data_IF_311069338282
#
_entry.id   IF_311069338282
#
_cell.length_a   1.000
_cell.length_b   1.000
_cell.length_c   1.000
_cell.angle_alpha   90.00
_cell.angle_beta   90.00
_cell.angle_gamma   90.00
#
_symmetry.space_group_name_H-M   'P 1'
#
loop_
_entity.id
_entity.type
_entity.pdbx_description
1 polymer ?
#
# COMPACT_ATOMS: atom_id res chain seq x y z
N UNK A 1 -20.37 -7.68 -24.82
CA UNK A 1 -20.07 -7.05 -23.70
C UNK A 1 -19.72 -8.54 -22.97
N UNK A 2 -18.45 -8.75 -22.47
CA UNK A 2 -18.33 -10.23 -21.58
C UNK A 2 -18.23 -9.84 -20.61
N UNK A 3 -19.07 -10.47 -19.44
CA UNK A 3 -18.95 -9.88 -18.23
C UNK A 3 -17.40 -10.86 -17.78
N UNK A 4 -16.32 -10.57 -17.60
CA UNK A 4 -15.26 -11.69 -16.88
C UNK A 4 -15.49 -11.55 -15.22
N UNK A 5 -15.71 -12.86 -14.76
CA UNK A 5 -16.26 -13.50 -13.84
C UNK A 5 -14.73 -13.35 -12.95
N UNK A 6 -14.51 -12.47 -12.03
CA UNK A 6 -13.44 -11.78 -11.18
C UNK A 6 -13.71 -13.08 -9.71
N UNK A 7 -13.32 -14.33 -9.59
CA UNK A 7 -13.13 -15.28 -8.48
C UNK A 7 -12.87 -14.53 -7.00
N UNK A 8 -13.69 -15.39 -6.00
CA UNK A 8 -13.42 -15.61 -4.63
C UNK A 8 -12.21 -15.26 -3.91
N UNK A 9 -12.03 -13.81 -3.57
CA UNK A 9 -11.49 -13.54 -2.43
C UNK A 9 -12.41 -13.32 -0.87
N UNK A 10 -11.91 -15.15 -0.52
CA UNK A 10 -12.75 -15.64 0.57
C UNK A 10 -11.89 -16.31 1.29
N UNK A 11 -11.16 -16.24 2.53
CA UNK A 11 -10.28 -16.86 3.76
C UNK A 11 -9.16 -15.72 4.07
N UNK A 12 -8.76 -15.30 5.20
CA UNK A 12 -9.20 -15.94 6.49
C UNK A 12 -9.35 -14.83 6.98
N UNK A 13 -10.10 -14.36 8.56
CA UNK A 13 -9.25 -15.25 9.84
C UNK A 13 -10.89 -15.08 10.67
N UNK A 14 -11.42 -15.89 11.42
CA UNK A 14 -12.42 -16.15 12.53
C UNK A 14 -11.66 -17.00 13.40
N UNK A 15 -11.69 -16.33 14.79
CA UNK A 15 -11.11 -16.59 16.09
C UNK A 15 -9.56 -16.93 16.11
N UNK A 16 -9.07 -16.43 17.38
CA UNK A 16 -9.57 -16.62 18.90
C UNK A 16 -9.03 -15.57 19.56
N UNK A 17 -10.20 -14.82 20.61
CA UNK A 17 -10.45 -14.20 21.47
C UNK A 17 -9.91 -12.86 21.90
N UNK A 18 -10.49 -12.10 21.45
CA UNK A 18 -10.60 -10.72 22.22
C UNK A 18 -11.10 -9.40 21.18
N UNK A 19 -12.37 -9.38 21.28
CA UNK A 19 -13.22 -7.92 20.78
C UNK A 19 -12.21 -6.86 19.59
N UNK A 20 -12.55 -7.55 18.32
CA UNK A 20 -12.88 -6.12 17.62
C UNK A 20 -13.52 -6.07 16.67
N UNK A 21 -14.25 -5.95 15.55
CA UNK A 21 -14.70 -5.67 14.44
C UNK A 21 -15.01 -6.70 13.25
N UNK A 22 -15.92 -7.81 13.16
CA UNK A 22 -16.13 -8.21 12.35
C UNK A 22 -16.27 -7.34 10.69
N UNK A 23 -15.09 -7.64 9.79
CA UNK A 23 -14.96 -6.90 8.51
C UNK A 23 -14.93 -8.79 7.70
N UNK A 24 -16.32 -9.12 7.47
CA UNK A 24 -16.47 -10.08 6.32
C UNK A 24 -17.27 -9.64 5.60
N UNK A 25 -17.30 -8.90 3.98
CA UNK A 25 -17.87 -8.18 3.44
C UNK A 25 -18.21 -9.57 2.02
N UNK A 26 -19.05 -10.23 2.14
CA UNK A 26 -19.95 -10.59 1.01
C UNK A 26 -20.21 -9.65 0.61
N UNK A 27 -19.79 -9.43 -0.97
CA UNK A 27 -19.80 -8.60 -2.07
C UNK A 27 -21.18 -9.28 -2.84
N UNK A 28 -21.57 -9.33 -2.80
CA UNK A 28 -23.06 -8.50 -4.35
C UNK A 28 -23.09 -7.11 -4.98
N UNK A 29 -23.35 -7.57 -5.96
CA UNK A 29 -23.14 -5.69 -6.65
C UNK A 29 -23.83 -4.68 -5.90
N UNK A 30 -25.44 -4.56 -4.78
CA UNK A 30 -25.48 -3.62 -4.77
C UNK A 30 -24.86 -3.48 -2.92
N UNK A 31 -24.51 -4.33 -2.33
CA UNK A 31 -23.48 -4.20 -1.52
C UNK A 31 -22.04 -4.42 -1.13
N UNK A 32 -21.49 -3.73 -2.58
CA UNK A 32 -20.33 -3.72 -3.00
C UNK A 32 -20.47 -2.18 -3.15
N UNK A 33 -21.44 -1.53 -3.54
CA UNK A 33 -21.71 -0.15 -3.81
C UNK A 33 -22.05 0.42 -2.10
N UNK A 34 -23.01 -0.43 -1.31
CA UNK A 34 -22.76 0.14 -0.15
C UNK A 34 -21.49 0.46 0.70
N UNK A 35 -20.73 -0.66 0.34
CA UNK A 35 -19.65 -0.83 1.00
C UNK A 35 -18.41 0.01 0.99
N UNK A 36 -18.52 0.47 -0.37
CA UNK A 36 -17.77 1.23 -0.51
C UNK A 36 -17.53 2.71 -0.62
N UNK A 37 -19.25 3.04 -0.68
CA UNK A 37 -19.98 4.72 0.39
C UNK A 37 -19.32 4.49 1.65
N UNK A 38 -19.74 3.42 2.27
CA UNK A 38 -19.52 3.24 4.24
C UNK A 38 -17.76 3.10 4.02
N UNK A 39 -17.01 2.63 3.59
CA UNK A 39 -15.98 3.24 3.39
C UNK A 39 -15.31 4.28 3.30
N UNK A 40 -15.99 5.01 2.17
CA UNK A 40 -14.95 6.52 2.27
C UNK A 40 -16.32 7.13 3.29
N UNK A 41 -17.07 7.45 3.42
CA UNK A 41 -18.11 8.27 5.03
C UNK A 41 -16.82 7.73 6.04
N UNK A 42 -16.17 6.89 6.17
CA UNK A 42 -15.50 6.08 7.51
C UNK A 42 -14.10 7.14 6.99
N UNK A 43 -13.55 6.90 5.73
CA UNK A 43 -12.33 7.41 5.32
C UNK A 43 -12.40 9.26 5.55
N UNK A 44 -13.69 10.15 5.50
CA UNK A 44 -14.00 10.82 5.71
C UNK A 44 -14.25 11.58 6.97
N UNK A 45 -14.58 10.66 7.53
CA UNK A 45 -14.91 10.58 8.85
C UNK A 45 -14.52 10.30 10.32
N UNK A 46 -13.47 9.49 10.25
CA UNK A 46 -12.69 8.53 11.07
C UNK A 46 -10.69 9.27 11.28
N UNK A 47 -10.34 8.71 12.45
CA UNK A 47 -8.99 9.00 12.02
C UNK A 47 -8.13 7.48 12.43
N UNK A 48 -6.60 7.76 12.47
CA UNK A 48 -6.07 6.97 12.47
C UNK A 48 -6.03 5.40 12.41
N UNK A 49 -5.98 4.49 12.99
CA UNK A 49 -6.37 2.77 12.37
C UNK A 49 -7.41 2.48 11.79
N UNK A 50 -8.43 3.12 12.20
CA UNK A 50 -10.51 2.90 11.50
C UNK A 50 -10.18 3.88 10.01
N UNK A 51 -9.64 4.73 9.66
CA UNK A 51 -9.25 5.72 8.49
C UNK A 51 -8.28 4.68 7.95
N UNK A 52 -7.22 4.58 8.11
CA UNK A 52 -6.20 3.31 7.78
C UNK A 52 -6.46 2.23 6.78
N UNK A 53 -7.64 1.56 7.64
CA UNK A 53 -7.96 0.31 7.27
C UNK A 53 -9.14 0.62 6.28
N UNK A 54 -9.97 1.80 6.53
CA UNK A 54 -11.15 1.87 5.36
C UNK A 54 -10.38 2.62 4.32
N UNK A 55 -9.18 3.31 4.09
CA UNK A 55 -8.59 3.31 3.22
C UNK A 55 -8.10 2.40 2.50
N UNK A 56 -7.57 1.33 2.70
CA UNK A 56 -6.96 0.43 2.38
C UNK A 56 -7.99 -0.61 1.69
N UNK A 57 -9.08 -0.69 2.32
CA UNK A 57 -10.15 -1.61 1.65
C UNK A 57 -10.69 -0.98 0.59
N UNK A 58 -10.58 0.56 0.72
CA UNK A 58 -11.12 1.08 -0.44
C UNK A 58 -10.79 0.97 -1.72
N UNK A 59 -9.31 1.03 -1.59
CA UNK A 59 -8.19 0.71 -2.76
C UNK A 59 -8.44 -0.82 -3.14
N UNK A 60 -8.68 -1.50 -2.37
CA UNK A 60 -8.32 -3.36 -2.93
C UNK A 60 -9.77 -3.64 -3.75
N UNK A 61 -10.71 -2.64 -3.40
CA UNK A 61 -12.88 -2.86 -3.98
C UNK A 61 -12.43 -2.18 -5.38
N UNK A 62 -13.52 -2.57 -5.87
CA UNK A 62 -13.90 -1.98 -7.13
C UNK A 62 -14.47 -0.80 -6.85
N UNK A 63 -13.96 0.60 -7.13
CA UNK A 63 -14.82 1.67 -7.13
C UNK A 63 -15.53 1.79 -8.23
N UNK A 64 -16.77 2.41 -7.94
CA UNK A 64 -17.91 2.69 -9.31
C UNK A 64 -17.03 4.28 -9.94
N UNK A 65 -17.47 4.94 -10.78
CA UNK A 65 -16.85 5.78 -11.34
C UNK A 65 -17.96 7.25 -10.99
N UNK A 66 -18.58 6.77 -9.92
CA UNK A 66 -19.35 7.70 -9.23
C UNK A 66 -18.22 8.43 -7.63
N UNK A 67 -18.40 7.02 -7.35
CA UNK A 67 -17.70 7.56 -6.14
C UNK A 67 -15.78 7.65 -6.51
N UNK A 68 -15.69 7.47 -7.18
CA UNK A 68 -13.90 7.51 -7.65
C UNK A 68 -14.26 8.88 -8.49
N UNK A 69 -15.14 9.97 -8.68
CA UNK A 69 -15.24 11.23 -8.61
C UNK A 69 -15.52 12.29 -7.97
N UNK A 70 -16.16 11.52 -6.72
CA UNK A 70 -15.87 11.53 -5.34
C UNK A 70 -14.64 11.71 -4.75
N UNK A 71 -14.18 10.88 -4.76
CA UNK A 71 -12.44 10.35 -4.22
C UNK A 71 -11.73 11.67 -5.06
N UNK A 72 -11.75 11.96 -6.04
CA UNK A 72 -10.95 12.44 -6.78
C UNK A 72 -11.13 14.26 -6.36
N UNK A 73 -12.31 14.24 -5.98
CA UNK A 73 -13.08 15.88 -5.71
C UNK A 73 -12.97 16.43 -4.13
N UNK A 74 -12.10 15.29 -3.40
CA UNK A 74 -12.08 15.08 -1.75
C UNK A 74 -10.18 15.52 -1.74
N UNK A 75 -9.40 14.66 -3.17
CA UNK A 75 -8.22 14.94 -3.03
C UNK A 75 -8.06 16.54 -3.24
N UNK A 76 -8.75 16.66 -4.81
CA UNK A 76 -8.55 18.00 -4.88
C UNK A 76 -8.72 19.46 -3.84
N UNK A 77 -9.34 18.91 -2.58
CA UNK A 77 -9.54 19.88 -1.62
C UNK A 77 -8.53 19.71 -0.62
N UNK A 78 -7.61 18.40 -0.42
CA UNK A 78 -6.81 18.02 0.07
C UNK A 78 -5.37 17.22 -0.51
N UNK A 79 -4.76 18.14 -1.43
CA UNK A 79 -3.88 17.41 -2.64
C UNK A 79 -2.76 16.49 -2.29
N UNK A 80 -2.82 16.70 -0.71
CA UNK A 80 -1.04 15.45 -0.10
C UNK A 80 -2.15 13.98 1.22
N UNK A 81 -2.99 14.12 1.04
CA UNK A 81 -3.66 13.19 1.50
C UNK A 81 -3.65 11.34 1.09
N UNK A 82 -2.48 10.72 1.60
CA UNK A 82 -2.39 9.57 1.48
C UNK A 82 -3.48 8.80 1.04
N UNK A 83 -4.40 8.66 1.71
CA UNK A 83 -5.48 7.59 1.95
C UNK A 83 -6.18 8.07 0.25
N UNK A 84 -6.25 9.41 0.13
CA UNK A 84 -7.14 9.13 -1.25
C UNK A 84 -5.99 8.66 -2.55
N UNK A 85 -4.59 9.17 -2.45
CA UNK A 85 -3.71 9.08 -3.42
C UNK A 85 -3.43 7.46 -3.50
N UNK A 86 -3.73 7.00 -2.58
CA UNK A 86 -3.79 5.46 -1.96
C UNK A 86 -4.78 4.41 -3.13
N UNK A 87 -5.81 5.03 -2.66
CA UNK A 87 -6.75 4.80 -3.39
C UNK A 87 -7.19 4.88 -5.05
N UNK A 88 -6.76 6.48 -5.34
CA UNK A 88 -6.92 6.49 -7.17
C UNK A 88 -5.48 5.88 -7.55
N UNK A 89 -4.68 5.93 -7.03
CA UNK A 89 -3.23 4.81 -7.38
C UNK A 89 -3.61 3.64 -8.11
N UNK A 90 -4.27 2.71 -6.86
CA UNK A 90 -4.89 1.51 -6.75
C UNK A 90 -5.91 1.43 -8.27
N UNK A 91 -6.63 2.18 -7.96
CA UNK A 91 -7.94 2.50 -8.91
C UNK A 91 -7.72 2.82 -10.52
N UNK A 92 -6.29 3.19 -10.85
CA UNK A 92 -5.63 3.77 -12.06
C UNK A 92 -6.16 2.36 -13.37
N UNK A 93 -6.99 1.61 -13.23
CA UNK A 93 -7.05 0.49 -14.20
C UNK A 93 -8.45 1.73 -14.98
N UNK A 94 -9.02 2.61 -14.99
CA UNK A 94 -9.96 3.30 -15.68
C UNK A 94 -9.11 4.72 -16.25
N UNK A 95 -8.56 5.41 -15.68
CA UNK A 95 -7.77 6.69 -16.18
C UNK A 95 -6.52 6.93 -15.52
N UNK A 96 -5.24 7.20 -16.76
CA UNK A 96 -4.24 7.33 -16.25
C UNK A 96 -3.95 9.60 -16.01
N UNK A 97 -3.83 9.54 -14.78
CA UNK A 97 -4.04 10.52 -14.21
C UNK A 97 -2.79 11.11 -13.78
N UNK A 98 -1.80 10.31 -13.24
CA UNK A 98 -0.74 10.66 -12.79
C UNK A 98 -0.14 10.72 -11.35
N UNK A 99 -1.49 9.79 -10.92
CA UNK A 99 -1.97 9.88 -9.27
C UNK A 99 -0.55 8.51 -8.77
N UNK A 100 0.09 8.03 -9.68
CA UNK A 100 1.44 7.07 -9.55
C UNK A 100 2.19 8.33 -8.73
N UNK A 101 2.46 9.15 -9.79
CA UNK A 101 3.60 10.32 -9.55
C UNK A 101 3.07 10.88 -8.46
N UNK A 102 1.96 11.43 -8.03
CA UNK A 102 1.19 12.40 -6.66
C UNK A 102 1.72 11.17 -5.57
N UNK A 103 1.24 9.91 -5.39
CA UNK A 103 1.64 9.30 -4.63
C UNK A 103 3.07 9.05 -4.43
N UNK A 104 3.59 8.87 -5.16
CA UNK A 104 5.39 8.72 -4.80
C UNK A 104 5.64 10.05 -4.60
N UNK A 105 5.61 11.13 -4.79
CA UNK A 105 5.79 12.27 -4.26
C UNK A 105 5.39 13.07 -2.89
N UNK A 106 3.88 12.55 -2.45
CA UNK A 106 3.55 12.52 -0.84
C UNK A 106 3.87 11.41 -0.57
N UNK A 107 4.00 10.18 -0.55
CA UNK A 107 4.39 9.17 0.11
C UNK A 107 5.47 9.77 1.39
N UNK A 108 4.81 9.74 2.73
CA UNK A 108 5.16 9.93 3.73
C UNK A 108 6.86 10.04 3.97
N UNK A 109 6.88 10.61 4.80
CA UNK A 109 8.77 10.51 5.01
C UNK A 109 8.98 9.61 6.39
N UNK A 110 9.87 9.13 6.42
CA UNK A 110 10.56 8.15 7.49
C UNK A 110 9.96 7.97 8.63
N UNK A 111 10.06 9.68 9.64
CA UNK A 111 9.26 9.05 10.49
C UNK A 111 7.40 9.43 10.80
N UNK A 112 6.32 9.38 9.13
CA UNK A 112 5.39 9.85 9.63
C UNK A 112 5.16 8.44 8.61
N UNK A 113 6.16 7.04 8.32
CA UNK A 113 5.73 5.86 7.60
C UNK A 113 5.94 5.24 9.39
N UNK A 114 6.83 5.28 10.01
CA UNK A 114 6.44 4.89 11.72
C UNK A 114 4.79 4.58 11.81
N UNK A 115 4.12 6.01 11.73
CA UNK A 115 2.66 5.58 12.17
C UNK A 115 2.04 5.37 10.94
N UNK A 116 2.43 4.73 9.69
CA UNK A 116 1.69 4.25 8.98
C UNK A 116 1.55 2.82 9.64
N UNK A 117 3.02 2.60 9.79
CA UNK A 117 3.12 1.39 10.66
C UNK A 117 2.14 0.62 11.53
N UNK A 118 2.14 1.72 12.86
CA UNK A 118 1.85 1.66 13.84
C UNK A 118 -0.29 1.19 13.52
N UNK A 119 -0.78 2.45 12.63
CA UNK A 119 -2.16 1.73 11.91
C UNK A 119 -2.32 0.61 11.73
N UNK A 120 -0.84 -0.16 10.68
CA UNK A 120 -1.36 -1.20 10.27
C UNK A 120 -1.63 -2.00 11.30
N UNK A 121 -0.84 -1.85 12.11
CA UNK A 121 -0.52 -3.02 13.30
C UNK A 121 -1.92 -2.96 14.18
N UNK A 122 -2.37 -1.93 14.49
CA UNK A 122 -3.95 -1.28 14.96
C UNK A 122 -4.95 -1.79 14.42
N UNK A 123 -4.97 -1.68 13.14
CA UNK A 123 -5.92 -2.05 11.67
C UNK A 123 -6.37 -3.48 11.73
N UNK A 124 -5.79 -4.40 12.38
CA UNK A 124 -5.96 -6.27 12.56
C UNK A 124 -5.20 -7.04 11.65
N UNK A 125 -4.65 -6.12 10.51
CA UNK A 125 -4.06 -6.90 9.44
C UNK A 125 -2.55 -7.81 9.86
N UNK A 126 -2.40 -8.92 9.62
CA UNK A 126 -1.07 -9.79 10.10
C UNK A 126 0.08 -8.54 9.74
N UNK A 127 0.35 -8.74 11.06
CA UNK A 127 1.85 -8.15 11.52
C UNK A 127 3.29 -8.01 10.50
N UNK A 128 2.93 -9.33 10.19
CA UNK A 128 4.11 -9.89 9.45
C UNK A 128 4.08 -9.50 7.89
N UNK A 129 3.12 -9.04 7.25
CA UNK A 129 3.25 -8.25 5.73
C UNK A 129 3.51 -6.64 5.69
N UNK A 130 4.10 -6.03 4.92
CA UNK A 130 4.32 -5.15 4.36
C UNK A 130 2.48 -4.21 4.36
N UNK A 131 2.53 -2.88 5.18
CA UNK A 131 2.03 -1.93 5.02
C UNK A 131 1.07 -1.72 3.49
N UNK A 132 -0.09 -2.23 3.01
CA UNK A 132 -0.64 -1.80 1.23
C UNK A 132 0.11 -0.64 0.49
N UNK A 133 -0.03 0.44 1.56
CA UNK A 133 0.90 1.72 1.05
C UNK A 133 2.33 1.39 0.74
N UNK A 134 3.18 0.65 1.34
CA UNK A 134 4.41 0.20 0.98
C UNK A 134 4.39 -0.56 0.02
N UNK A 135 3.38 -1.69 -0.09
CA UNK A 135 3.77 -2.57 -1.07
C UNK A 135 3.22 -1.89 -2.33
N UNK A 136 2.19 -0.76 -2.53
CA UNK A 136 2.53 -0.29 -3.83
C UNK A 136 3.90 0.72 -4.19
N UNK A 137 4.36 1.75 -2.80
CA UNK A 137 5.55 2.08 -3.48
C UNK A 137 6.36 1.57 -4.07
N UNK A 138 6.52 -0.22 -3.46
CA UNK A 138 7.71 -1.41 -3.76
C UNK A 138 7.58 -1.85 -5.26
N UNK A 139 6.05 -1.97 -5.52
CA UNK A 139 5.56 -1.77 -7.24
C UNK A 139 5.60 -1.08 -8.08
N UNK A 140 5.61 0.55 -7.71
CA UNK A 140 6.02 1.31 -8.63
C UNK A 140 7.52 1.38 -8.29
N UNK A 141 8.13 0.80 -7.89
CA UNK A 141 9.64 0.80 -7.85
C UNK A 141 10.03 0.20 -8.74
N UNK A 142 9.51 -0.46 -9.30
CA UNK A 142 9.75 -1.21 -10.41
C UNK A 142 10.41 -0.63 -11.61
N UNK A 143 9.75 0.67 -12.14
CA UNK A 143 9.73 1.38 -13.46
C UNK A 143 10.38 2.66 -12.92
N UNK A 144 10.08 3.40 -11.37
CA UNK A 144 10.25 5.05 -10.80
C UNK A 144 10.90 4.75 -10.30
N UNK A 145 11.99 6.24 -10.53
CA UNK A 145 13.13 5.87 -9.41
C UNK A 145 13.35 6.47 -8.49
N UNK A 146 12.19 7.69 -8.48
CA UNK A 146 11.96 8.35 -6.56
C UNK A 146 11.06 7.45 -6.11
N UNK A 147 10.27 6.33 -6.66
CA UNK A 147 9.48 5.57 -5.89
C UNK A 147 10.55 4.62 -5.18
N UNK A 148 11.59 4.30 -5.97
CA UNK A 148 12.65 3.27 -5.68
C UNK A 148 13.64 3.52 -4.55
N UNK A 149 13.84 5.33 -4.81
CA UNK A 149 14.52 6.28 -3.58
C UNK A 149 13.73 6.42 -2.51
N UNK A 150 12.71 6.39 -2.52
CA UNK A 150 11.67 6.73 -1.04
C UNK A 150 11.84 4.96 -0.45
N UNK A 151 11.61 4.31 -1.51
CA UNK A 151 11.57 2.16 -0.36
C UNK A 151 12.83 1.98 0.25
N UNK A 152 14.04 2.67 -0.57
CA UNK A 152 14.98 2.47 0.01
C UNK A 152 15.28 3.44 1.37
N UNK A 153 14.81 4.76 1.32
CA UNK A 153 14.86 5.44 2.52
C UNK A 153 14.20 4.47 3.86
N UNK A 154 13.27 3.45 3.53
CA UNK A 154 12.23 2.86 4.58
C UNK A 154 13.46 1.71 5.46
N UNK A 155 14.21 1.16 4.85
CA UNK A 155 15.34 0.49 5.18
C UNK A 155 16.01 1.12 6.73
N UNK A 156 16.15 2.09 6.64
CA UNK A 156 16.38 2.73 8.05
C UNK A 156 15.37 2.50 9.49
N UNK A 157 14.32 2.44 8.92
CA UNK A 157 13.25 2.43 9.57
C UNK A 157 13.67 1.46 10.91
N UNK A 158 13.51 1.15 12.31
CA UNK A 158 13.30 0.10 13.14
C UNK A 158 11.59 -0.86 13.31
N UNK A 159 12.16 -1.66 12.30
CA UNK A 159 10.77 -2.63 13.17
C UNK A 159 11.00 -4.06 12.12
N UNK A 160 11.53 -5.27 13.37
CA UNK A 160 11.54 -6.86 13.24
C UNK A 160 11.04 -7.24 12.17
N UNK A 161 10.09 -8.20 12.12
CA UNK A 161 9.60 -9.37 11.11
C UNK A 161 9.21 -8.08 9.18
N UNK A 162 8.75 -6.93 9.50
CA UNK A 162 8.39 -6.28 8.43
C UNK A 162 10.02 -5.38 7.91
N UNK A 163 11.06 -5.78 8.53
CA UNK A 163 12.00 -5.46 7.98
C UNK A 163 12.45 -6.31 6.75
N UNK A 164 12.04 -7.72 7.15
CA UNK A 164 12.33 -8.87 5.88
C UNK A 164 11.74 -9.19 4.87
N UNK A 165 9.83 -8.74 5.10
CA UNK A 165 9.45 -8.40 3.98
C UNK A 165 9.72 -7.30 3.21
N UNK A 166 10.00 -6.32 3.29
CA UNK A 166 10.64 -4.99 3.24
C UNK A 166 11.72 -5.11 1.98
N UNK A 167 12.77 -5.69 2.71
CA UNK A 167 14.45 -6.68 2.13
C UNK A 167 13.76 -7.18 0.89
N UNK A 168 12.94 -8.54 1.30
CA UNK A 168 12.52 -9.16 -0.19
C UNK A 168 11.67 -8.50 -0.88
N UNK A 169 11.27 -7.56 -0.77
CA UNK A 169 10.35 -6.42 -1.84
C UNK A 169 11.90 -5.96 -2.50
N UNK A 170 12.97 -5.13 -1.65
CA UNK A 170 13.81 -4.32 -2.21
C UNK A 170 14.54 -5.31 -2.93
N UNK A 171 15.38 -6.73 -2.41
CA UNK A 171 15.30 -7.80 -3.26
C UNK A 171 14.58 -8.13 -4.53
N UNK A 172 13.43 -8.12 -4.58
CA UNK A 172 12.88 -8.64 -5.61
C UNK A 172 13.11 -7.40 -6.99
N UNK A 173 12.96 -6.02 -6.37
CA UNK A 173 13.26 -4.95 -7.65
C UNK A 173 14.70 -4.60 -7.95
N UNK A 174 15.51 -5.23 -7.06
CA UNK A 174 17.07 -6.13 -7.51
C UNK A 174 16.85 -6.53 -8.70
N UNK A 175 16.22 -7.97 -8.44
CA UNK A 175 16.66 -9.00 -9.47
C UNK A 175 15.45 -8.81 -10.59
N UNK A 176 14.91 -7.61 -10.86
CA UNK A 176 13.93 -7.67 -11.68
C UNK A 176 14.95 -6.23 -12.82
N UNK A 177 15.75 -5.61 -12.14
CA UNK A 177 16.63 -4.64 -12.80
C UNK A 177 18.03 -4.01 -11.99
N UNK A 178 18.62 -5.21 -12.41
CA UNK A 178 20.09 -4.96 -11.16
C UNK A 178 21.02 -3.94 -11.09
N UNK A 179 21.36 -3.78 -12.70
CA UNK A 179 22.00 -2.28 -12.89
C UNK A 179 21.13 -0.81 -12.73
N UNK A 180 20.02 -0.34 -13.01
CA UNK A 180 19.05 0.37 -12.63
C UNK A 180 18.95 0.45 -10.98
N UNK A 181 18.63 -0.77 -10.24
CA UNK A 181 19.46 -0.64 -9.19
C UNK A 181 20.37 -0.26 -8.08
N UNK A 182 21.28 -0.70 -8.72
CA UNK A 182 22.91 -0.63 -8.32
C UNK A 182 23.02 0.80 -8.16
N UNK A 183 22.76 1.37 -9.47
CA UNK A 183 23.03 3.17 -9.35
C UNK A 183 22.11 3.83 -8.74
N UNK A 184 21.05 3.74 -7.92
CA UNK A 184 19.86 4.20 -7.48
C UNK A 184 20.34 4.13 -5.82
N UNK A 185 20.72 2.50 -5.36
CA UNK A 185 20.66 2.15 -4.77
C UNK A 185 22.27 2.99 -3.71
N UNK A 186 23.47 3.04 -4.26
CA UNK A 186 24.66 3.83 -4.25
C UNK A 186 24.25 5.22 -4.31
N UNK A 187 23.53 5.54 -5.03
CA UNK A 187 22.98 7.42 -4.63
C UNK A 187 22.14 7.85 -3.83
N UNK A 188 21.65 6.65 -2.98
CA UNK A 188 20.68 6.62 -1.92
C UNK A 188 21.56 6.86 -0.73
N UNK A 189 23.21 6.69 -0.98
CA UNK A 189 23.90 6.67 0.00
C UNK A 189 24.21 5.32 0.54
N UNK A 190 23.73 4.10 0.20
CA UNK A 190 23.77 2.67 0.48
C UNK A 190 25.20 1.44 -0.26
N UNK A 191 26.05 1.48 0.48
CA UNK A 191 26.81 0.16 0.16
C UNK A 191 26.96 -1.23 -0.66
N UNK A 192 27.71 -1.34 -1.07
CA UNK A 192 27.65 -2.91 -1.41
C UNK A 192 27.84 -4.10 -0.21
N UNK A 193 28.28 -3.59 0.84
CA UNK A 193 28.08 -4.61 1.87
C UNK A 193 26.41 -5.07 2.63
N UNK A 194 25.34 -3.81 2.37
CA UNK A 194 24.07 -3.24 2.80
C UNK A 194 23.21 -4.50 1.04
N UNK A 195 24.00 -4.13 0.01
CA UNK A 195 23.09 -5.11 -0.74
C UNK A 195 23.56 -6.53 -0.33
N UNK A 196 25.04 -6.91 -0.04
CA UNK A 196 25.30 -8.46 0.28
C UNK A 196 24.81 -8.92 1.59
N UNK A 197 24.28 -8.10 2.70
CA UNK A 197 23.31 -8.11 3.30
C UNK A 197 22.01 -8.99 3.27
N UNK A 198 21.30 -8.05 2.40
CA UNK A 198 20.37 -8.08 2.16
C UNK A 198 20.23 -9.06 1.33
N UNK A 199 21.11 -9.57 0.20
CA UNK A 199 21.24 -11.01 -0.70
C UNK A 199 21.29 -12.02 0.09
N UNK A 200 22.12 -12.22 1.26
CA UNK A 200 22.52 -13.29 1.81
C UNK A 200 21.24 -13.86 2.39
N UNK A 201 20.61 -12.70 3.01
CA UNK A 201 19.33 -13.68 3.77
C UNK A 201 18.07 -14.02 2.54
N UNK A 202 18.13 -13.33 1.61
CA UNK A 202 17.28 -13.56 0.99
C UNK A 202 17.64 -14.88 -0.19
N UNK A 203 18.67 -14.84 -0.61
CA UNK A 203 19.29 -16.40 -1.31
C UNK A 203 19.72 -17.51 -0.86
N UNK A 204 19.07 -17.17 0.75
CA UNK A 204 19.45 -19.15 1.66
C UNK A 204 18.23 -19.54 1.28
N UNK A 205 18.39 -20.99 1.24
CA UNK A 205 17.87 -21.95 0.53
C UNK A 205 16.35 -22.11 1.87
#
# INVERSE_FOLDING_TARGET
>A
MKKIKLYSALLLLNCLTGCSSNLAVKAETDNARTTTSTLLENAENLQGADRYASCVLLGELYVDDGEYKRIEQRHNQNNKDICYLYVLTKGEAVYANGYDRMFIKNFPAIQETEQLWQYHRESGYPVSFLPPYIQLLADLSYSDDQALYRLLSLLDSPSGSTSEDLNGRVYSVYKANPDRFKRIFSEAGFGSEELDAIKSVMETP
#
